data_IF_784927267153
#
_entry.id   IF_784927267153
#
_cell.length_a   1.000
_cell.length_b   1.000
_cell.length_c   1.000
_cell.angle_alpha   90.00
_cell.angle_beta   90.00
_cell.angle_gamma   90.00
#
_symmetry.space_group_name_H-M   'P 1'
#
loop_
_entity.id
_entity.type
_entity.pdbx_description
1 polymer ?
#
# COMPACT_ATOMS: atom_id res chain seq x y z
N UNK A 1 -22.03 -59.70 -4.88
CA UNK A 1 -21.21 -59.14 -5.93
C UNK A 1 -21.55 -57.56 -6.24
N UNK A 2 -21.03 -56.56 -6.13
CA UNK A 2 -19.64 -56.31 -5.45
C UNK A 2 -19.18 -55.34 -4.46
N UNK A 3 -18.20 -55.12 -3.97
CA UNK A 3 -17.14 -54.48 -2.86
C UNK A 3 -16.83 -53.56 -3.55
N UNK A 4 -16.34 -52.67 -2.24
CA UNK A 4 -15.46 -51.38 -2.61
C UNK A 4 -16.29 -50.08 -2.02
N UNK A 5 -15.86 -49.17 -0.96
CA UNK A 5 -14.78 -48.72 -0.85
C UNK A 5 -14.61 -48.22 0.25
N UNK A 6 -14.37 -48.27 1.62
CA UNK A 6 -14.10 -47.57 2.75
C UNK A 6 -12.58 -46.85 2.74
N UNK A 7 -12.51 -45.79 2.45
CA UNK A 7 -11.14 -44.76 2.50
C UNK A 7 -11.53 -43.22 2.66
N UNK A 8 -11.29 -42.48 2.88
CA UNK A 8 -10.57 -42.59 4.00
C UNK A 8 -10.48 -41.29 4.97
N UNK A 9 -10.85 -41.11 6.33
CA UNK A 9 -10.30 -40.32 7.09
C UNK A 9 -9.13 -40.46 7.55
N UNK A 10 -8.66 -39.44 7.81
CA UNK A 10 -7.43 -39.32 8.31
C UNK A 10 -6.50 -37.88 7.93
N UNK A 11 -6.25 -36.72 8.25
CA UNK A 11 -5.33 -35.62 8.38
C UNK A 11 -5.47 -35.23 6.72
N UNK A 12 -5.68 -33.81 6.75
CA UNK A 12 -4.29 -32.35 7.21
C UNK A 12 -5.47 -31.48 8.05
N UNK A 13 -5.46 -31.68 9.79
CA UNK A 13 -5.17 -30.29 9.93
C UNK A 13 -4.53 -29.67 9.64
N UNK A 14 -4.66 -28.18 8.20
CA UNK A 14 -3.67 -27.80 7.91
C UNK A 14 -4.11 -26.94 8.56
N UNK A 15 -3.47 -26.97 10.04
CA UNK A 15 -2.98 -25.88 11.35
C UNK A 15 -2.14 -24.50 10.45
N UNK A 16 -2.83 -23.68 10.08
CA UNK A 16 -2.19 -22.69 9.54
C UNK A 16 -2.40 -21.62 11.35
N UNK A 17 -1.38 -22.29 11.82
CA UNK A 17 -0.30 -21.39 12.41
C UNK A 17 0.51 -20.35 11.74
N UNK A 18 -0.24 -19.55 11.54
CA UNK A 18 0.31 -17.97 11.26
C UNK A 18 0.00 -16.94 11.92
N UNK A 19 0.47 -17.31 13.26
CA UNK A 19 0.42 -15.58 14.55
C UNK A 19 1.35 -14.71 13.35
N UNK A 20 0.84 -14.19 12.43
CA UNK A 20 0.97 -12.80 12.28
C UNK A 20 -0.32 -12.12 11.15
N UNK A 21 -1.12 -11.39 11.98
CA UNK A 21 -2.07 -10.76 11.10
C UNK A 21 -1.45 -9.82 10.31
N UNK A 22 -1.02 -9.83 9.40
CA UNK A 22 -0.55 -8.56 8.55
C UNK A 22 -1.39 -8.55 7.79
N UNK A 23 -2.75 -7.56 8.48
CA UNK A 23 -3.80 -7.21 7.24
C UNK A 23 -2.94 -6.45 6.18
N UNK A 24 -3.29 -7.14 5.24
CA UNK A 24 -2.75 -7.22 3.74
C UNK A 24 -3.30 -5.67 3.08
N UNK A 25 -2.47 -5.08 3.14
CA UNK A 25 -2.57 -3.52 2.49
C UNK A 25 -3.38 -3.63 1.56
N UNK A 26 -4.67 -3.23 1.22
CA UNK A 26 -5.60 -2.65 0.04
C UNK A 26 -6.34 -4.72 -0.25
N UNK A 27 -6.45 -5.50 0.80
CA UNK A 27 -6.10 -6.99 0.59
C UNK A 27 -5.19 -7.38 -0.28
N UNK A 28 -4.01 -7.19 -0.21
CA UNK A 28 -2.96 -7.32 -0.88
C UNK A 28 -1.72 -7.87 -0.52
N UNK A 29 -1.02 -9.29 -0.01
CA UNK A 29 0.09 -9.66 0.19
C UNK A 29 1.23 -8.60 -0.89
N UNK A 30 2.04 -8.12 0.00
CA UNK A 30 3.32 -7.35 -0.64
C UNK A 30 2.69 -6.15 -1.49
N UNK A 31 2.17 -5.31 -1.67
CA UNK A 31 1.94 -4.43 -2.43
C UNK A 31 2.35 -4.35 -3.92
N UNK A 32 3.88 -3.64 -3.36
CA UNK A 32 5.13 -3.58 -4.44
C UNK A 32 5.40 -3.91 -5.15
N UNK A 33 4.65 -5.53 -4.93
CA UNK A 33 5.27 -6.50 -6.15
C UNK A 33 4.31 -6.78 -6.84
N UNK A 34 2.46 -7.02 -6.16
CA UNK A 34 1.29 -7.54 -6.74
C UNK A 34 0.24 -6.09 -7.04
N UNK A 35 0.70 -4.96 -6.90
CA UNK A 35 -0.43 -4.35 -7.38
C UNK A 35 0.72 -3.16 -8.33
N UNK A 36 0.23 -3.72 -10.23
CA UNK A 36 0.89 -3.17 -11.26
C UNK A 36 1.45 -1.58 -11.41
N UNK A 37 0.67 -0.75 -10.81
CA UNK A 37 0.80 0.33 -11.13
C UNK A 37 1.59 1.05 -9.77
N UNK A 38 1.88 0.32 -8.52
CA UNK A 38 2.28 0.55 -7.58
C UNK A 38 4.16 0.37 -8.03
N UNK A 39 3.82 -0.75 -8.15
CA UNK A 39 5.33 -1.56 -8.86
C UNK A 39 5.94 -0.36 -10.42
N UNK A 40 4.87 -0.07 -11.04
CA UNK A 40 5.20 0.95 -11.84
C UNK A 40 6.06 2.43 -11.48
N UNK A 41 5.14 3.04 -10.77
CA UNK A 41 5.49 4.19 -9.60
C UNK A 41 7.14 4.09 -8.81
N UNK A 42 7.22 3.04 -8.40
CA UNK A 42 8.28 2.56 -7.69
C UNK A 42 9.57 2.52 -8.64
N UNK A 43 9.28 1.73 -9.79
CA UNK A 43 10.12 1.58 -10.55
C UNK A 43 10.66 3.28 -11.49
N UNK A 44 9.58 3.89 -11.62
CA UNK A 44 9.84 5.33 -12.63
C UNK A 44 10.48 6.05 -11.05
N UNK A 45 10.07 5.72 -9.75
CA UNK A 45 11.48 6.41 -8.86
C UNK A 45 12.88 6.09 -8.62
N UNK A 46 12.79 4.79 -9.10
CA UNK A 46 14.24 3.69 -8.92
C UNK A 46 14.52 4.44 -10.02
N UNK A 47 14.68 4.95 -11.75
CA UNK A 47 15.18 5.08 -12.57
C UNK A 47 15.04 6.99 -13.06
N UNK A 48 14.56 7.58 -12.37
CA UNK A 48 14.07 9.18 -12.05
C UNK A 48 15.29 10.08 -11.69
N UNK A 49 15.75 10.39 -12.87
CA UNK A 49 17.41 11.44 -12.76
C UNK A 49 16.83 12.39 -12.66
N UNK A 50 15.46 13.41 -12.86
CA UNK A 50 15.17 14.36 -12.57
C UNK A 50 14.75 15.06 -11.64
N UNK A 51 14.71 14.12 -10.57
CA UNK A 51 14.05 14.11 -9.01
C UNK A 51 12.60 14.49 -9.19
N UNK A 52 11.75 14.16 -10.04
CA UNK A 52 10.43 14.16 -9.57
C UNK A 52 9.85 13.11 -8.82
N UNK A 53 10.51 11.99 -8.93
CA UNK A 53 9.66 10.84 -8.37
C UNK A 53 10.95 10.69 -6.97
N UNK A 54 11.27 11.69 -6.47
CA UNK A 54 12.36 11.17 -5.32
C UNK A 54 11.27 11.92 -3.74
N UNK A 55 11.58 10.97 -3.31
CA UNK A 55 10.09 11.03 -1.84
C UNK A 55 9.80 9.74 -1.16
N UNK A 56 8.98 9.38 -0.44
CA UNK A 56 8.39 8.23 -0.32
C UNK A 56 6.85 8.16 -0.41
N UNK A 57 6.80 6.90 -0.38
CA UNK A 57 5.24 6.14 -0.52
C UNK A 57 5.10 5.52 0.71
N UNK A 58 3.76 6.01 1.19
CA UNK A 58 3.06 5.36 2.72
C UNK A 58 2.04 5.21 2.23
N UNK A 59 1.28 3.58 2.95
CA UNK A 59 0.45 3.29 3.15
C UNK A 59 -0.04 3.21 4.59
N UNK A 60 -1.63 4.14 4.58
CA UNK A 60 -2.03 4.22 5.61
C UNK A 60 -3.92 4.32 5.74
N UNK A 61 -4.62 3.87 6.49
CA UNK A 61 -5.96 3.64 6.57
C UNK A 61 -6.58 5.31 7.16
N UNK A 62 -7.27 6.36 6.40
CA UNK A 62 -7.63 7.04 6.79
C UNK A 62 -9.10 7.17 6.53
N UNK A 63 -9.57 7.69 7.31
CA UNK A 63 -11.39 7.54 7.50
C UNK A 63 -12.03 6.41 7.28
N UNK A 64 -11.67 5.37 7.50
CA UNK A 64 -11.84 3.15 6.76
C UNK A 64 -11.54 3.33 5.59
N UNK A 65 -10.94 4.56 4.94
CA UNK A 65 -10.78 4.44 3.78
C UNK A 65 -9.11 3.85 3.35
N UNK A 66 -8.55 2.65 2.86
CA UNK A 66 -7.01 2.45 2.66
C UNK A 66 -6.42 3.09 1.23
N UNK A 67 -5.35 4.11 1.77
CA UNK A 67 -4.48 4.86 0.34
C UNK A 67 -3.72 4.37 0.51
N UNK A 68 -2.79 4.70 -0.74
CA UNK A 68 -1.20 4.81 -0.78
C UNK A 68 -1.29 6.56 -1.16
N UNK A 69 -0.22 7.15 0.09
CA UNK A 69 0.46 8.56 -0.29
C UNK A 69 2.05 8.92 -0.74
N UNK A 70 2.10 9.79 -1.65
CA UNK A 70 3.26 9.83 -2.00
C UNK A 70 3.51 11.39 -2.05
N UNK A 71 4.84 11.91 -1.20
CA UNK A 71 5.25 13.36 -1.61
C UNK A 71 6.26 13.66 -2.53
N UNK A 72 6.55 12.52 -3.64
CA UNK A 72 7.10 12.63 -4.86
C UNK A 72 5.96 14.11 -5.79
N UNK A 73 6.66 14.80 -6.44
CA UNK A 73 6.29 15.90 -6.96
C UNK A 73 5.73 15.41 -8.49
N UNK A 74 6.35 14.47 -9.01
CA UNK A 74 5.36 13.52 -9.91
C UNK A 74 5.50 14.65 -10.94
N UNK A 75 6.38 15.74 -11.86
CA UNK A 75 6.27 16.89 -12.77
C UNK A 75 5.17 17.70 -12.38
N UNK A 76 4.74 18.18 -10.98
CA UNK A 76 3.74 19.14 -10.96
C UNK A 76 4.26 20.57 -10.41
N UNK A 77 5.53 20.28 -9.98
CA UNK A 77 6.74 21.67 -9.31
C UNK A 77 5.81 21.99 -7.82
N UNK A 78 4.62 21.63 -7.18
CA UNK A 78 3.58 22.24 -6.33
C UNK A 78 2.85 21.37 -5.51
N UNK A 79 2.82 20.52 -5.88
CA UNK A 79 1.71 19.45 -5.08
C UNK A 79 2.59 18.92 -4.18
N UNK A 80 2.02 19.28 -2.82
CA UNK A 80 2.66 18.66 -1.50
C UNK A 80 2.41 17.13 -1.41
N UNK A 81 1.33 16.17 -1.41
CA UNK A 81 1.02 15.05 -1.94
C UNK A 81 -0.13 14.58 -2.66
N UNK A 82 0.37 13.34 -3.06
CA UNK A 82 -0.88 12.55 -4.37
C UNK A 82 -1.21 11.34 -3.54
N UNK A 83 -2.73 11.22 -3.56
CA UNK A 83 -3.08 9.74 -3.42
C UNK A 83 -3.69 8.96 -4.29
N UNK A 84 -3.86 8.04 -3.91
CA UNK A 84 -4.13 7.13 -4.05
C UNK A 84 -5.21 5.98 -4.08
N UNK A 85 -6.09 5.64 -4.63
CA UNK A 85 -6.70 4.33 -4.12
C UNK A 85 -5.98 2.46 -4.35
N UNK A 86 -6.52 2.17 -3.57
CA UNK A 86 -5.99 0.55 -3.92
C UNK A 86 -6.26 0.58 -5.04
N UNK A 87 -6.96 1.15 -6.52
CA UNK A 87 -7.20 0.52 -8.07
C UNK A 87 -5.97 1.65 -8.37
N UNK A 88 -5.12 2.54 -7.89
CA UNK A 88 -4.19 3.10 -8.36
C UNK A 88 -4.75 4.19 -9.40
N UNK A 89 -6.05 4.68 -8.88
CA UNK A 89 -7.25 6.11 -9.19
C UNK A 89 -6.79 6.73 -8.24
N UNK A 90 -6.18 8.19 -8.66
CA UNK A 90 -6.19 9.48 -7.89
C UNK A 90 -7.37 9.88 -7.21
N UNK A 91 -7.24 9.83 -5.85
CA UNK A 91 -7.89 10.44 -4.83
C UNK A 91 -8.07 12.25 -4.63
N UNK A 92 -8.85 12.74 -5.07
CA UNK A 92 -8.64 14.34 -4.74
C UNK A 92 -8.92 14.08 -3.14
N UNK A 93 -8.39 14.38 -2.61
CA UNK A 93 -8.62 15.01 -0.74
C UNK A 93 -8.39 16.49 -0.73
N UNK A 94 -9.32 16.88 0.15
CA UNK A 94 -9.19 18.46 0.15
C UNK A 94 -8.41 18.61 1.18
N UNK A 95 -7.37 18.77 1.34
CA UNK A 95 -6.22 19.70 2.48
C UNK A 95 -6.43 21.35 2.34
N UNK A 96 -7.20 22.02 1.75
CA UNK A 96 -7.85 23.23 2.66
C UNK A 96 -8.31 23.47 3.79
N UNK A 97 -8.54 22.36 4.60
CA UNK A 97 -8.98 22.42 5.79
C UNK A 97 -7.82 22.18 6.48
N UNK A 98 -6.94 23.23 7.22
CA UNK A 98 -6.20 23.48 7.65
C UNK A 98 -5.87 21.77 9.33
N UNK A 99 -7.26 21.93 9.64
CA UNK A 99 -7.34 21.00 10.65
C UNK A 99 -7.16 19.38 10.09
N UNK A 100 -7.95 19.28 9.10
CA UNK A 100 -7.55 18.03 7.92
C UNK A 100 -5.95 18.13 8.18
N UNK A 101 -5.33 19.13 7.35
CA UNK A 101 -4.16 18.64 7.33
C UNK A 101 -2.92 18.36 7.88
N UNK A 102 -3.09 19.02 9.38
CA UNK A 102 -2.51 19.03 10.67
C UNK A 102 -2.49 17.37 11.02
N UNK A 103 -3.88 16.83 10.93
CA UNK A 103 -4.13 15.34 11.60
C UNK A 103 -3.53 13.98 11.22
N UNK A 104 -3.86 15.04 9.62
CA UNK A 104 -3.19 13.65 8.67
C UNK A 104 -1.81 13.51 8.33
N UNK A 105 -1.16 14.76 8.11
CA UNK A 105 0.38 15.05 8.65
C UNK A 105 0.84 14.12 10.17
N UNK A 106 0.22 14.03 11.15
CA UNK A 106 0.39 13.63 12.13
C UNK A 106 0.33 11.94 12.11
N UNK A 107 -0.62 11.45 11.44
CA UNK A 107 -0.83 10.03 10.75
C UNK A 107 0.14 9.43 9.78
N UNK A 108 0.33 10.41 9.10
CA UNK A 108 1.35 10.32 8.07
C UNK A 108 2.67 9.71 8.61
N UNK A 109 3.36 10.80 10.08
CA UNK A 109 4.56 10.16 10.54
C UNK A 109 4.66 8.58 11.44
N UNK A 110 4.01 8.35 11.48
CA UNK A 110 3.55 6.71 11.85
C UNK A 110 2.70 6.21 10.96
N UNK A 111 2.63 5.91 9.85
CA UNK A 111 2.41 5.27 8.64
C UNK A 111 3.59 4.02 8.15
N UNK A 112 2.86 3.37 7.70
CA UNK A 112 3.76 2.31 6.61
C UNK A 112 4.29 2.99 5.83
N UNK A 113 5.85 3.13 5.82
CA UNK A 113 6.33 3.19 4.58
C UNK A 113 6.65 2.07 3.79
N UNK A 114 5.88 2.08 2.52
CA UNK A 114 6.07 0.95 1.31
C UNK A 114 7.29 1.30 0.47
N UNK A 115 7.56 2.40 0.19
CA UNK A 115 8.87 2.25 -0.43
C UNK A 115 9.07 4.04 -0.18
N UNK A 116 10.91 4.08 -0.15
CA UNK A 116 11.76 5.58 -0.19
C UNK A 116 13.26 5.24 -0.84
N UNK A 117 13.42 6.75 -1.88
CA UNK A 117 14.27 7.04 -2.43
C UNK A 117 15.08 8.46 -1.40
N UNK A 118 14.50 8.10 -0.43
CA UNK A 118 15.47 9.36 0.43
C UNK A 118 16.01 8.81 1.54
N UNK A 119 16.97 9.48 2.23
CA UNK A 119 17.36 9.52 3.49
C UNK A 119 16.48 9.80 4.67
N UNK A 120 15.23 9.34 5.52
CA UNK A 120 14.88 9.64 6.43
C UNK A 120 15.04 9.88 8.20
#
# INVERSE_FOLDING_TARGET
MKKLFTVFIFFLLLSCNKDSNSVADCKCENPQKNLPWLKELIHKAETDNTGNYKGTIWFLNYEGQDMFVTDMMMGSGGILYYFFDCKGDKTIWDMTKKEELSSFTQKLKSAKVIYTNVLL
#
